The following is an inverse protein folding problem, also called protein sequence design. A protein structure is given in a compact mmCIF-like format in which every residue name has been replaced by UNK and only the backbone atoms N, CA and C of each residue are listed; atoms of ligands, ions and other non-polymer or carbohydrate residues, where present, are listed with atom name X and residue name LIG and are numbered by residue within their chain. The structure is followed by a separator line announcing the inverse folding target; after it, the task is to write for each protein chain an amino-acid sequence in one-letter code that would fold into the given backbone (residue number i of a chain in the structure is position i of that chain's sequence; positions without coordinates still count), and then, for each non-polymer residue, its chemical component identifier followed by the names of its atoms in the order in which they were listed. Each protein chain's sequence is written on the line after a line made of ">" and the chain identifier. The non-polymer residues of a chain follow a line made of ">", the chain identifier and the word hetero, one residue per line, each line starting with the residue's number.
data_IF_058886571289
#
_entry.id   IF_058886571289
#
_cell.length_a   1.000
_cell.length_b   1.000
_cell.length_c   1.000
_cell.angle_alpha   90.00
_cell.angle_beta   90.00
_cell.angle_gamma   90.00
#
_symmetry.space_group_name_H-M   'P 1'
#
loop_
_entity.id
_entity.type
_entity.pdbx_description
1 polymer ?
#
# COMPACT_ATOMS: atom_id res chain seq x y z
N UNK A 1 1.25 -4.66 -6.28
CA UNK A 1 1.27 -5.72 -5.47
C UNK A 1 2.04 -4.96 -3.80
N UNK A 2 3.36 -4.41 -4.34
CA UNK A 2 4.42 -3.54 -3.13
C UNK A 2 3.71 -3.32 -2.26
N UNK A 3 2.48 -2.15 -2.56
CA UNK A 3 1.31 -1.30 -1.73
C UNK A 3 0.87 -2.43 -0.54
N UNK A 4 0.10 -3.47 -1.33
CA UNK A 4 -1.11 -4.13 -0.47
C UNK A 4 0.54 -5.02 0.49
N UNK A 5 1.85 -5.15 -0.11
CA UNK A 5 2.56 -6.07 1.18
C UNK A 5 3.17 -5.15 2.24
N UNK A 6 3.54 -3.53 1.52
CA UNK A 6 3.79 -2.63 2.85
C UNK A 6 2.56 -2.34 3.66
N UNK A 7 1.50 -2.32 3.30
CA UNK A 7 0.22 -1.90 4.22
C UNK A 7 -0.22 -3.56 5.25
N UNK A 8 0.61 -4.31 4.80
CA UNK A 8 0.22 -5.58 5.58
C UNK A 8 1.37 -5.56 6.46
N UNK A 9 2.79 -5.65 6.38
CA UNK A 9 3.59 -4.92 7.62
C UNK A 9 3.64 -4.14 8.38
N UNK A 10 2.78 -2.68 7.66
CA UNK A 10 2.30 -1.68 8.86
C UNK A 10 1.28 -2.49 9.62
N UNK A 11 -0.08 -3.48 9.41
CA UNK A 11 -0.78 -3.87 10.19
C UNK A 11 0.15 -4.81 10.98
N UNK A 12 0.54 -5.79 10.64
CA UNK A 12 1.45 -6.95 11.50
C UNK A 12 2.27 -5.73 12.60
N UNK A 13 2.90 -5.05 11.88
CA UNK A 13 4.31 -4.20 13.06
C UNK A 13 2.88 -3.37 14.23
N UNK A 14 1.64 -3.99 14.22
CA UNK A 14 0.65 -3.24 15.12
C UNK A 14 0.29 -4.50 15.89
N UNK A 15 0.54 -5.48 15.37
CA UNK A 15 -0.48 -6.30 15.83
C UNK A 15 -1.86 -7.28 15.16
N UNK A 16 -2.15 -6.50 13.71
CA UNK A 16 -3.28 -6.75 13.28
C UNK A 16 -3.00 -7.61 12.20
N UNK A 17 -4.11 -8.48 11.96
CA UNK A 17 -4.09 -9.52 10.63
C UNK A 17 -5.17 -9.20 9.46
N UNK A 18 -5.32 -9.10 8.72
CA UNK A 18 -6.50 -8.80 7.73
C UNK A 18 -6.88 -10.11 7.74
N UNK A 19 -8.40 -10.26 7.93
CA UNK A 19 -9.45 -11.86 7.33
C UNK A 19 -10.80 -11.71 6.56
N UNK A 20 -10.99 -13.00 5.93
CA UNK A 20 -12.19 -12.29 5.59
C UNK A 20 -11.73 -12.53 3.57
N UNK A 21 -12.97 -11.59 3.65
CA UNK A 21 -13.18 -11.90 1.66
C UNK A 21 -12.15 -10.21 0.48
N UNK A 22 -12.72 -9.38 1.45
CA UNK A 22 -11.89 -7.91 0.92
C UNK A 22 -10.76 -7.80 1.63
N UNK A 23 -10.11 -8.51 2.28
CA UNK A 23 -8.49 -8.21 2.41
C UNK A 23 -7.84 -7.23 2.22
N UNK A 24 -7.90 -7.04 0.47
CA UNK A 24 -6.59 -5.70 0.14
C UNK A 24 -7.80 -4.66 0.72
N UNK A 25 -9.24 -4.47 0.38
CA UNK A 25 -9.70 -3.48 0.95
C UNK A 25 -9.64 -2.77 2.38
N UNK A 26 -9.21 -4.21 3.41
CA UNK A 26 -9.06 -3.45 4.59
C UNK A 26 -7.58 -3.44 4.73
N UNK A 27 -6.76 -3.69 4.03
CA UNK A 27 -5.30 -2.82 4.20
C UNK A 27 -5.15 -1.94 4.06
N UNK A 28 -6.13 -1.28 2.02
CA UNK A 28 -5.90 0.01 2.19
C UNK A 28 -7.08 0.81 3.14
N UNK A 29 -7.74 0.54 4.16
CA UNK A 29 -8.38 1.54 4.77
C UNK A 29 -7.54 1.50 6.15
N UNK A 30 -7.11 0.10 6.68
CA UNK A 30 -6.46 0.19 7.57
C UNK A 30 -5.09 1.23 7.50
N UNK A 31 -4.63 1.38 6.58
CA UNK A 31 -3.58 2.35 6.21
C UNK A 31 -3.87 3.74 5.70
N UNK A 32 -5.27 4.12 5.61
CA UNK A 32 -5.76 5.56 5.65
C UNK A 32 -6.03 5.78 6.91
N UNK A 33 -6.22 5.19 7.54
CA UNK A 33 -6.86 5.35 9.50
C UNK A 33 -5.37 5.86 10.00
N UNK A 34 -4.35 4.75 9.49
CA UNK A 34 -3.00 5.06 10.39
C UNK A 34 -1.92 6.19 10.08
N UNK A 35 -2.50 6.41 8.78
CA UNK A 35 -1.35 7.20 8.04
C UNK A 35 -1.89 8.41 8.23
N UNK A 36 -3.13 8.95 8.25
CA UNK A 36 -3.76 10.32 8.46
C UNK A 36 -4.19 11.15 7.02
N UNK A 37 -5.07 12.23 7.19
CA UNK A 37 -5.17 12.81 6.18
C UNK A 37 -3.86 13.28 5.08
N UNK A 38 -2.82 13.46 5.75
CA UNK A 38 -1.17 14.11 4.89
C UNK A 38 -0.95 12.80 3.89
N UNK A 39 -1.72 11.72 4.25
CA UNK A 39 -1.41 10.28 3.09
C UNK A 39 -2.94 10.12 2.37
N UNK A 40 -3.71 10.76 2.70
CA UNK A 40 -5.09 10.82 1.83
C UNK A 40 -4.90 10.33 0.12
N UNK A 41 -4.38 11.78 -0.41
CA UNK A 41 -3.82 11.35 -1.75
C UNK A 41 -3.38 9.88 -2.19
N UNK A 42 -2.31 9.45 -1.23
CA UNK A 42 -1.41 8.52 -1.67
C UNK A 42 -2.42 7.17 -1.44
N UNK A 43 -3.11 7.03 -0.32
CA UNK A 43 -4.05 5.90 0.11
C UNK A 43 -5.31 5.60 -0.96
N UNK A 44 -6.03 6.96 -1.51
CA UNK A 44 -6.84 6.97 -2.57
C UNK A 44 -6.13 6.48 -4.13
N UNK A 45 -5.15 6.42 -4.25
CA UNK A 45 -4.16 6.27 -5.36
C UNK A 45 -3.78 4.47 -4.71
N UNK A 46 -3.60 3.92 -4.04
CA UNK A 46 -3.70 2.62 -4.09
C UNK A 46 -5.24 2.13 -3.97
N UNK A 47 -6.15 2.73 -3.85
CA UNK A 47 -7.37 2.11 -3.80
C UNK A 47 -7.82 2.25 -5.31
N UNK A 48 -7.61 3.23 -6.05
CA UNK A 48 -7.94 3.06 -7.25
C UNK A 48 -6.75 2.23 -8.51
N UNK A 49 -5.38 1.54 -7.61
CA UNK A 49 -4.42 0.68 -8.52
C UNK A 49 -4.96 -0.73 -7.85
N UNK A 50 -5.81 -0.66 -6.49
CA UNK A 50 -6.37 -2.42 -6.44
C UNK A 50 -7.54 -2.55 -7.02
N UNK A 51 -8.38 -1.73 -7.51
CA UNK A 51 -9.29 -1.96 -8.66
C UNK A 51 -9.27 -2.27 -10.16
N UNK A 52 -8.16 -1.04 -10.38
CA UNK A 52 -7.56 -1.56 -12.03
C UNK A 52 -7.01 -2.37 -12.41
N UNK A 53 -5.96 -2.98 -10.93
CA UNK A 53 -5.28 -4.14 -11.33
C UNK A 53 -6.17 -5.46 -11.76
N UNK A 54 -7.42 -6.13 -11.77
CA UNK A 54 -8.51 -6.72 -11.65
C UNK A 54 -8.35 -6.60 -13.13
N UNK A 55 -8.97 -5.39 -14.04
CA UNK A 55 -8.61 -5.02 -15.33
C UNK A 55 -7.42 -5.02 -16.32
N UNK A 56 -6.47 -4.84 -15.59
CA UNK A 56 -5.27 -4.54 -16.03
C UNK A 56 -4.66 -6.28 -16.27
N UNK A 57 -4.82 -7.20 -15.21
CA UNK A 57 -4.36 -8.89 -15.13
C UNK A 57 -5.04 -9.84 -15.86
N UNK A 58 -6.74 -9.17 -15.83
CA UNK A 58 -8.05 -10.45 -17.02
C UNK A 58 -8.09 -9.21 -17.86
N UNK A 59 -7.96 -7.97 -18.56
CA UNK A 59 -8.85 -7.62 -19.49
C UNK A 59 -7.82 -7.36 -20.67
N UNK A 60 -7.31 -7.90 -21.38
CA UNK A 60 -5.76 -7.42 -22.35
C UNK A 60 -6.46 -6.04 -23.10
N UNK A 61 -7.59 -5.96 -23.40
CA UNK A 61 -8.26 -4.87 -24.01
C UNK A 61 -8.57 -4.06 -23.62
N UNK A 62 -7.84 -3.22 -22.04
CA UNK A 62 -7.78 -2.74 -21.42
C UNK A 62 -6.39 -2.14 -20.93
N UNK A 63 -5.36 -1.92 -21.84
CA UNK A 63 -3.98 -0.97 -21.51
C UNK A 63 -3.97 0.01 -20.64
N UNK A 64 -2.94 0.20 -19.82
CA UNK A 64 -3.03 1.49 -18.98
C UNK A 64 -1.89 2.62 -19.81
N UNK A 65 -1.29 3.69 -20.06
CA UNK A 65 -1.13 4.78 -20.45
C UNK A 65 0.40 4.49 -19.48
N UNK A 66 2.01 4.89 -20.14
CA UNK A 66 2.72 4.35 -19.67
C UNK A 66 3.00 5.88 -18.41
N UNK A 67 2.57 6.83 -18.56
CA UNK A 67 2.20 8.29 -17.62
C UNK A 67 2.21 7.20 -16.25
N UNK A 68 0.98 6.71 -16.64
CA UNK A 68 0.36 6.24 -15.71
C UNK A 68 0.62 4.77 -15.14
N UNK A 69 1.79 4.08 -15.90
CA UNK A 69 2.08 3.25 -15.01
C UNK A 69 3.57 3.70 -14.23
N UNK A 70 3.98 5.00 -14.94
CA UNK A 70 4.88 5.74 -13.84
C UNK A 70 4.64 6.08 -12.81
N UNK A 71 3.03 7.50 -13.11
CA UNK A 71 2.83 7.97 -11.69
C UNK A 71 2.35 6.32 -10.62
N UNK A 72 2.29 5.26 -11.24
CA UNK A 72 1.80 4.07 -10.18
C UNK A 72 3.12 3.92 -9.22
N UNK A 73 3.96 3.68 -10.49
CA UNK A 73 5.33 3.09 -9.84
C UNK A 73 5.76 4.31 -8.68
N UNK A 74 5.64 5.40 -8.72
CA UNK A 74 6.52 6.46 -8.31
C UNK A 74 5.32 6.46 -6.66
N UNK A 75 4.27 6.27 -6.94
CA UNK A 75 3.33 5.96 -5.55
C UNK A 75 3.38 4.48 -5.24
N UNK A 76 4.14 3.89 -5.57
CA UNK A 76 4.16 2.71 -4.54
C UNK A 76 5.58 2.72 -3.99
N UNK A 77 6.47 3.46 -4.82
CA UNK A 77 7.93 3.51 -4.02
C UNK A 77 8.11 4.57 -2.61
N UNK A 78 7.02 5.88 -2.94
CA UNK A 78 6.77 6.63 -1.87
C UNK A 78 6.03 5.88 -0.62
N UNK A 79 5.01 5.45 -1.30
CA UNK A 79 3.92 4.48 0.05
C UNK A 79 4.54 3.39 0.93
N UNK A 80 5.75 2.72 0.17
CA UNK A 80 6.75 1.54 0.84
C UNK A 80 7.54 2.05 1.79
N UNK A 81 8.37 3.60 1.31
CA UNK A 81 9.28 4.24 2.04
C UNK A 81 8.46 4.76 3.24
N UNK A 82 7.30 5.40 3.33
CA UNK A 82 6.64 5.89 4.25
C UNK A 82 6.20 4.90 5.63
N UNK A 83 5.52 3.66 4.68
CA UNK A 83 5.31 2.77 6.20
C UNK A 83 6.99 2.16 6.51
N UNK A 84 7.61 1.75 5.91
CA UNK A 84 8.92 1.88 6.24
C UNK A 84 9.87 2.10 7.53
N UNK A 85 9.63 3.90 7.34
CA UNK A 85 9.83 4.84 7.60
C UNK A 85 9.15 4.98 9.02
N UNK A 86 7.72 4.48 9.14
CA UNK A 86 6.77 4.68 9.98
C UNK A 86 6.72 3.39 11.10
N UNK A 87 7.24 2.25 10.64
CA UNK A 87 7.63 1.18 10.97
C UNK A 87 8.81 0.94 11.96
N UNK A 88 9.96 1.81 11.19
CA UNK A 88 11.48 2.14 12.01
C UNK A 88 11.34 2.84 13.09
N UNK A 89 10.43 4.03 12.73
CA UNK A 89 10.09 4.77 14.03
C UNK A 89 9.54 4.15 15.31
N UNK A 90 8.18 3.35 15.34
CA UNK A 90 7.83 2.74 16.11
C UNK A 90 9.00 1.54 16.98
N UNK A 91 9.33 0.81 16.15
CA UNK A 91 10.25 0.13 16.23
C UNK A 91 11.62 -0.12 16.35
N UNK A 92 12.31 0.76 16.89
CA UNK A 92 13.47 0.91 16.90
C UNK A 92 14.69 -0.26 17.22
N UNK A 93 14.02 -0.98 18.06
CA UNK A 93 14.81 -2.25 18.53
C UNK A 93 14.93 -3.31 16.89
N UNK A 94 14.54 -3.18 15.98
CA UNK A 94 14.84 -3.55 14.45
C UNK A 94 15.74 -3.26 13.57
N UNK A 95 16.54 -1.96 14.15
CA UNK A 95 17.56 -1.57 13.93
C UNK A 95 19.15 -2.31 14.28
N UNK A 96 18.85 -2.71 15.51
CA UNK A 96 20.29 -3.37 16.40
C UNK A 96 20.40 -3.80 16.40
N UNK A 97 19.81 -5.28 15.36
CA UNK A 97 20.68 -6.77 14.76
C UNK A 97 21.13 -6.36 13.19
N UNK A 98 22.12 -5.28 12.77
CA UNK A 98 21.44 -5.55 11.80
C UNK A 98 23.41 -5.72 11.45
#
# INVERSE_FOLDING_TARGET
>A
HAMLRAGRALMFSMGYRPKGKDQHKTVVDFCADILGEDFKTLTDRFNRMRVKRHDFIYEPERPISQTEAVNSFESAERFVKEITDKIQKSHPQKGLFK
#
